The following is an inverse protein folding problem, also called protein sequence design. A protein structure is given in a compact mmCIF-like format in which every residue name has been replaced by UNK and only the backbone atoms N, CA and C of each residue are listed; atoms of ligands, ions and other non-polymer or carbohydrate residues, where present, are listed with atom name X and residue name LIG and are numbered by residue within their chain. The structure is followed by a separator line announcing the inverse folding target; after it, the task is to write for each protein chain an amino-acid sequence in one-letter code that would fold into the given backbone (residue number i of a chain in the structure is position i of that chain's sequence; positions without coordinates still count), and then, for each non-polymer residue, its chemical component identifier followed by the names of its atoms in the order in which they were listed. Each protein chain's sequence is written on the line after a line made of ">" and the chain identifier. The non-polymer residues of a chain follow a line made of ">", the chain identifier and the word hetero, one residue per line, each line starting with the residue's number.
data_IF_145494250530
#
_entry.id   IF_145494250530
#
_cell.length_a   1.000
_cell.length_b   1.000
_cell.length_c   1.000
_cell.angle_alpha   90.00
_cell.angle_beta   90.00
_cell.angle_gamma   90.00
#
_symmetry.space_group_name_H-M   'P 1'
#
loop_
_entity.id
_entity.type
_entity.pdbx_description
1 polymer ?
#
# COMPACT_ATOMS: atom_id res chain seq x y z
N UNK A 1 -24.33 -18.10 15.68
CA UNK A 1 -23.96 -17.78 14.83
C UNK A 1 -23.18 -18.30 13.62
N UNK A 2 -23.44 -19.36 13.88
CA UNK A 2 -21.99 -19.74 12.95
C UNK A 2 -22.65 -19.24 11.18
N UNK A 3 -23.53 -18.80 11.18
CA UNK A 3 -24.13 -18.98 10.25
C UNK A 3 -24.50 -17.60 9.57
N UNK A 4 -24.06 -16.63 10.84
CA UNK A 4 -24.36 -15.22 10.43
C UNK A 4 -22.52 -14.90 9.64
N UNK A 5 -23.19 -14.92 8.26
CA UNK A 5 -21.98 -14.77 7.57
C UNK A 5 -20.79 -12.95 8.56
N UNK A 6 -19.34 -13.07 8.88
CA UNK A 6 -18.60 -12.53 10.00
C UNK A 6 -18.65 -10.97 8.41
N UNK A 7 -18.77 -9.96 9.30
CA UNK A 7 -18.16 -8.52 8.84
C UNK A 7 -16.55 -8.91 7.96
N UNK A 8 -16.44 -8.33 7.31
CA UNK A 8 -15.70 -8.56 6.25
C UNK A 8 -13.83 -8.95 6.96
N UNK A 9 -13.41 -9.15 6.82
CA UNK A 9 -11.76 -9.65 7.39
C UNK A 9 -10.95 -9.12 6.86
N UNK A 10 -9.97 -7.71 7.13
CA UNK A 10 -9.29 -7.59 5.97
C UNK A 10 -7.76 -8.70 6.18
N UNK A 11 -6.96 -8.31 5.06
CA UNK A 11 -5.79 -9.33 4.71
C UNK A 11 -4.87 -9.55 5.69
N UNK A 12 -4.73 -10.29 6.00
CA UNK A 12 -4.18 -10.26 7.69
C UNK A 12 -2.86 -10.93 7.20
N UNK A 13 -2.22 -11.80 6.38
CA UNK A 13 -0.84 -11.36 5.88
C UNK A 13 -0.30 -10.62 4.70
N UNK A 14 1.20 -10.33 4.76
CA UNK A 14 2.00 -9.84 3.96
C UNK A 14 1.92 -10.56 2.96
N UNK A 15 1.56 -9.88 1.34
CA UNK A 15 1.85 -10.53 0.52
C UNK A 15 2.62 -9.85 -0.46
N UNK A 16 3.48 -10.22 -1.33
CA UNK A 16 4.28 -9.30 -2.23
C UNK A 16 3.63 -8.63 -3.34
N UNK A 17 3.96 -7.60 -3.44
CA UNK A 17 3.42 -7.15 -4.76
C UNK A 17 4.07 -7.12 -5.99
N UNK A 18 3.51 -6.55 -7.43
CA UNK A 18 4.34 -6.86 -8.44
C UNK A 18 5.48 -5.38 -8.40
N UNK A 19 6.69 -5.48 -9.16
CA UNK A 19 7.59 -4.91 -9.39
C UNK A 19 7.20 -3.90 -9.39
N UNK A 20 7.86 -1.98 -8.61
CA UNK A 20 7.62 -1.18 -8.62
C UNK A 20 5.79 -0.55 -8.68
N UNK A 21 5.81 -1.17 -7.52
CA UNK A 21 4.33 -1.13 -7.22
C UNK A 21 3.61 0.40 -6.73
N UNK A 22 4.64 1.23 -6.64
CA UNK A 22 4.17 2.73 -6.19
C UNK A 22 3.97 3.45 -7.75
N UNK A 23 2.73 3.97 -8.06
CA UNK A 23 2.72 4.82 -9.29
C UNK A 23 2.85 6.38 -8.99
N UNK A 24 3.78 6.99 -9.06
CA UNK A 24 4.33 8.25 -8.34
C UNK A 24 3.86 9.35 -9.57
N UNK A 25 3.29 10.78 -8.77
CA UNK A 25 3.17 11.62 -9.48
C UNK A 25 3.83 12.98 -8.87
N UNK A 26 4.80 13.83 -9.46
CA UNK A 26 5.66 14.25 -9.04
C UNK A 26 4.40 15.83 -8.65
N UNK A 27 4.57 16.50 -7.01
CA UNK A 27 3.71 17.52 -6.78
C UNK A 27 2.37 16.87 -5.72
N UNK A 28 2.47 15.30 -6.19
CA UNK A 28 1.03 14.73 -5.84
C UNK A 28 1.73 13.85 -4.33
N UNK A 29 0.94 14.08 -3.30
CA UNK A 29 1.27 12.91 -2.05
C UNK A 29 0.15 11.42 -2.28
N UNK A 30 -0.90 11.67 -3.19
CA UNK A 30 -1.66 10.62 -3.64
C UNK A 30 -0.83 9.80 -4.07
N UNK A 31 -0.68 8.37 -3.94
CA UNK A 31 0.24 7.79 -4.45
C UNK A 31 -1.12 6.64 -4.68
N UNK A 32 -0.77 6.11 -6.11
CA UNK A 32 -1.46 4.91 -7.09
C UNK A 32 -0.88 3.99 -6.77
N UNK A 33 -0.92 2.41 -5.88
CA UNK A 33 -0.33 1.24 -5.53
C UNK A 33 -1.12 0.22 -6.37
N UNK A 34 -0.53 -0.58 -7.04
CA UNK A 34 -0.93 -1.81 -7.97
C UNK A 34 -0.62 -3.09 -7.22
N UNK A 35 -2.00 -3.68 -6.80
CA UNK A 35 -1.69 -4.80 -6.29
C UNK A 35 -2.82 -5.90 -7.07
N UNK A 36 -2.94 -6.76 -7.56
CA UNK A 36 -3.95 -7.30 -8.54
C UNK A 36 -4.75 -8.51 -7.46
N UNK A 37 -6.27 -8.12 -7.51
CA UNK A 37 -7.15 -8.73 -6.60
C UNK A 37 -6.43 -8.51 -5.32
N UNK A 38 -6.57 -7.43 -4.74
CA UNK A 38 -6.53 -7.23 -3.38
C UNK A 38 -7.36 -7.89 -2.13
N UNK A 39 -8.10 -7.62 -2.89
CA UNK A 39 -9.39 -7.57 -2.10
C UNK A 39 -9.91 -6.68 -0.92
N UNK A 40 -9.03 -5.69 -0.52
CA UNK A 40 -8.80 -4.80 0.45
C UNK A 40 -10.62 -3.94 0.20
N UNK A 41 -10.78 -3.11 1.05
CA UNK A 41 -11.95 -2.12 1.08
C UNK A 41 -11.59 -0.75 1.37
N UNK A 42 -12.28 0.29 1.01
CA UNK A 42 -11.86 1.73 1.79
C UNK A 42 -11.80 1.51 3.37
N UNK A 43 -10.52 2.51 3.92
CA UNK A 43 -10.55 2.37 5.11
C UNK A 43 -9.99 1.42 5.57
N UNK A 44 -9.14 0.58 4.74
CA UNK A 44 -8.60 -0.76 5.74
C UNK A 44 -7.36 0.26 5.84
N UNK A 45 -6.16 -0.77 6.26
CA UNK A 45 -4.86 -0.17 7.10
C UNK A 45 -4.03 -1.41 6.01
N UNK A 46 -3.23 0.00 6.05
CA UNK A 46 -1.99 -1.15 4.71
C UNK A 46 -0.67 -0.91 5.25
N UNK A 47 0.30 -1.55 5.85
CA UNK A 47 1.93 -1.48 5.89
C UNK A 47 2.81 -1.76 4.67
N UNK A 48 3.70 -1.20 4.25
CA UNK A 48 4.13 -1.76 3.43
C UNK A 48 5.38 -1.44 3.59
N UNK A 49 5.89 -2.85 3.74
CA UNK A 49 7.57 -3.20 4.06
C UNK A 49 8.44 -3.43 2.59
N UNK A 50 10.04 -3.64 2.89
CA UNK A 50 10.61 -3.56 1.55
C UNK A 50 10.41 -2.78 0.62
N UNK A 51 10.21 -1.62 1.10
CA UNK A 51 10.65 -0.05 0.11
C UNK A 51 12.16 -0.15 -0.19
N UNK A 52 12.46 -0.07 -1.44
CA UNK A 52 13.61 -0.04 -2.12
C UNK A 52 14.06 1.67 -2.60
N UNK A 53 14.67 2.00 -2.11
CA UNK A 53 15.28 3.13 -3.05
C UNK A 53 14.88 4.77 -2.25
N UNK A 54 14.50 5.45 -2.75
CA UNK A 54 14.08 6.83 -3.09
C UNK A 54 12.75 6.50 -3.95
N UNK A 55 11.47 6.33 -3.58
CA UNK A 55 10.55 6.12 -4.54
C UNK A 55 9.78 8.05 -4.72
N UNK A 56 9.83 8.50 -6.46
CA UNK A 56 9.45 9.90 -6.40
C UNK A 56 10.59 10.83 -5.77
N UNK A 57 11.86 10.39 -5.37
CA UNK A 57 12.55 11.42 -4.45
C UNK A 57 11.69 11.81 -3.67
N UNK A 58 11.37 10.64 -2.87
CA UNK A 58 10.91 10.31 -1.25
C UNK A 58 11.78 9.43 -0.83
N UNK A 59 11.85 9.52 0.49
CA UNK A 59 12.65 8.06 1.31
C UNK A 59 12.20 7.35 1.28
N UNK A 60 12.49 5.79 1.66
CA UNK A 60 11.75 4.87 1.64
C UNK A 60 10.67 4.57 2.50
N UNK A 61 11.57 5.26 3.99
CA UNK A 61 10.29 5.40 5.45
C UNK A 61 9.72 6.14 5.33
N UNK A 62 9.35 6.94 4.44
CA UNK A 62 7.97 7.78 4.61
C UNK A 62 6.85 6.42 4.22
N UNK A 63 7.14 5.48 3.37
CA UNK A 63 6.51 4.88 2.61
C UNK A 63 6.30 3.72 3.77
N UNK A 64 7.27 3.55 4.74
CA UNK A 64 7.35 2.04 5.84
C UNK A 64 6.24 2.67 6.92
N UNK A 65 5.41 3.56 6.88
CA UNK A 65 4.75 3.66 7.90
C UNK A 65 4.67 2.77 8.77
N UNK A 66 5.42 2.55 9.95
CA UNK A 66 4.84 1.43 10.80
C UNK A 66 3.08 1.22 11.60
N UNK A 67 2.67 2.55 11.20
CA UNK A 67 1.44 2.80 11.39
C UNK A 67 0.02 2.14 10.61
N UNK A 68 0.80 2.27 9.54
CA UNK A 68 0.16 2.15 7.96
C UNK A 68 -0.42 3.34 7.58
N UNK A 69 -1.10 3.27 6.27
CA UNK A 69 -1.90 3.82 5.73
C UNK A 69 -3.23 3.55 5.62
N UNK A 70 -4.34 4.30 5.65
CA UNK A 70 -5.51 4.36 5.49
C UNK A 70 -5.80 4.43 3.62
N UNK A 71 -6.18 3.60 2.95
CA UNK A 71 -6.06 3.31 2.00
C UNK A 71 -7.42 3.91 1.21
N UNK A 72 -7.84 4.24 -0.03
CA UNK A 72 -9.01 4.21 -0.51
C UNK A 72 -8.96 3.37 -2.03
N UNK A 73 -9.97 2.32 -2.03
CA UNK A 73 -9.83 1.41 -3.17
C UNK A 73 -10.43 1.84 -4.53
N UNK A 74 -9.35 2.08 -5.56
CA UNK A 74 -10.01 2.69 -6.78
C UNK A 74 -10.26 1.64 -7.99
N UNK A 75 -9.78 0.22 -7.94
CA UNK A 75 -9.99 -0.52 -8.23
C UNK A 75 -10.08 -2.11 -7.95
N UNK A 76 -10.19 -2.98 -8.36
CA UNK A 76 -9.73 -4.39 -7.99
C UNK A 76 -8.60 -4.97 -7.84
N UNK A 77 -7.87 -4.26 -8.61
CA UNK A 77 -6.41 -4.34 -9.06
C UNK A 77 -5.64 -3.28 -7.85
N UNK A 78 -6.26 -2.02 -7.55
CA UNK A 78 -5.72 -0.84 -7.29
C UNK A 78 -6.30 -0.28 -5.88
N UNK A 79 -5.61 0.61 -5.20
CA UNK A 79 -5.74 1.83 -4.04
C UNK A 79 -4.65 3.00 -4.07
N UNK A 80 -5.41 3.83 -2.98
CA UNK A 80 -4.70 5.18 -3.26
C UNK A 80 -4.25 5.12 -1.95
N UNK A 81 -3.14 6.05 -1.45
CA UNK A 81 -2.89 6.48 0.20
C UNK A 81 -2.02 7.52 0.05
N UNK A 82 -2.25 8.15 1.05
CA UNK A 82 -1.50 9.06 0.87
C UNK A 82 -0.17 9.74 1.76
N UNK A 83 0.93 10.04 1.21
CA UNK A 83 1.91 10.20 2.05
C UNK A 83 2.43 11.97 2.40
N UNK A 84 2.93 12.06 3.34
CA UNK A 84 3.44 13.11 4.73
C UNK A 84 4.47 14.13 3.40
N UNK A 85 5.08 13.35 2.38
CA UNK A 85 6.67 14.09 1.81
C UNK A 85 5.89 14.43 0.43
N UNK A 86 6.36 15.54 -0.09
CA UNK A 86 5.66 15.78 -1.82
C UNK A 86 6.92 15.19 -2.58
N UNK A 87 6.47 14.35 -3.06
CA UNK A 87 7.49 13.44 -4.40
C UNK A 87 7.60 14.62 -5.77
N UNK A 88 9.27 14.66 -6.01
CA UNK A 88 9.42 15.20 -6.73
C UNK A 88 10.08 14.68 -8.24
N UNK A 89 9.22 13.58 -8.22
CA UNK A 89 9.83 12.85 -9.70
C UNK A 89 8.61 12.03 -10.32
N UNK A 90 8.36 12.20 -11.57
CA UNK A 90 6.96 10.96 -11.37
C UNK A 90 7.52 9.45 -12.02
N UNK A 91 7.23 8.54 -11.61
CA UNK A 91 7.86 7.30 -11.60
C UNK A 91 7.05 6.42 -11.23
N UNK A 92 6.98 4.91 -11.54
CA UNK A 92 7.31 4.01 -10.86
C UNK A 92 7.88 3.45 -10.11
N UNK A 93 7.61 2.79 -8.96
CA UNK A 93 8.94 2.83 -8.11
C UNK A 93 8.48 1.78 -6.75
N UNK A 94 9.46 1.44 -6.17
CA UNK A 94 9.18 1.06 -4.99
C UNK A 94 10.13 -0.43 -4.89
N UNK A 95 10.43 -0.80 -5.99
CA UNK A 95 11.38 -1.92 -5.98
C UNK A 95 10.92 -3.57 -6.47
N UNK A 96 11.51 -4.53 -6.50
CA UNK A 96 10.97 -5.93 -6.42
C UNK A 96 10.10 -6.74 -5.41
N UNK A 97 9.97 -5.75 -4.53
CA UNK A 97 10.44 -6.93 -2.67
C UNK A 97 9.06 -6.22 -2.17
N UNK A 98 8.82 -5.27 -2.37
CA UNK A 98 7.26 -4.54 -1.60
C UNK A 98 6.71 -5.34 -1.66
N UNK A 99 6.09 -5.65 -0.29
CA UNK A 99 5.04 -6.00 0.04
C UNK A 99 3.89 -5.41 0.73
N UNK A 100 2.37 -5.80 1.16
CA UNK A 100 1.44 -4.89 1.43
C UNK A 100 0.87 -5.79 2.57
N UNK A 101 0.52 -5.63 3.77
CA UNK A 101 -0.18 -6.34 5.09
C UNK A 101 -0.35 -5.73 5.90
N UNK A 102 -0.98 -6.04 7.03
CA UNK A 102 -1.35 -5.70 8.27
C UNK A 102 -0.06 -4.65 9.34
N UNK A 103 -1.07 -3.65 10.11
CA UNK A 103 0.27 -3.44 11.10
C UNK A 103 0.63 -4.58 11.90
N UNK A 104 -0.03 -5.92 11.93
CA UNK A 104 0.59 -6.53 13.15
C UNK A 104 0.61 -7.45 11.98
N UNK A 105 1.58 -8.36 11.55
CA UNK A 105 1.69 -9.79 11.14
C UNK A 105 0.79 -11.02 11.96
N UNK A 106 -0.11 -12.05 11.84
CA UNK A 106 -0.96 -12.99 12.49
C UNK A 106 0.31 -13.88 12.24
N UNK A 107 0.81 -14.60 13.51
CA UNK A 107 1.89 -15.58 13.37
C UNK A 107 1.29 -17.04 12.86
#
# INVERSE_FOLDING_TARGET
>A
LQNAKPARTEPATDRLLPGNPFNITSGSTTITVTEPSHGRSSSDTVVFRNVDGSPGGVAFTVFENSSGFSITVTGTNNYTFTIGTTPTVTERAGGMLVTAGPATLTP
#
